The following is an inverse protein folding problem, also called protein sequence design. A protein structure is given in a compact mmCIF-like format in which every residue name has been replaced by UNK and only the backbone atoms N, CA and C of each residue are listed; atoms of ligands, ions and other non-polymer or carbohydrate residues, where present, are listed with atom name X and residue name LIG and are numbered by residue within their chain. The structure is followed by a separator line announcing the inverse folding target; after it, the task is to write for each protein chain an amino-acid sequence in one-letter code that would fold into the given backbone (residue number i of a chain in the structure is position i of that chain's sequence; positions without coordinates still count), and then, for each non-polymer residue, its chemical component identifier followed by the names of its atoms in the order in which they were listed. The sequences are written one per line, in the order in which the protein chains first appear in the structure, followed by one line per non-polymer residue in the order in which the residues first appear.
data_IF_938893463208
#
_entry.id   IF_938893463208
#
_cell.length_a   1.000
_cell.length_b   1.000
_cell.length_c   1.000
_cell.angle_alpha   90.00
_cell.angle_beta   90.00
_cell.angle_gamma   90.00
#
_symmetry.space_group_name_H-M   'P 1'
#
loop_
_entity.id
_entity.type
_entity.pdbx_description
1 polymer ?
#
# COMPACT_ATOMS: atom_id res chain seq x y z
N UNK A 1 47.15 -4.02 -13.17
CA UNK A 1 45.93 -3.78 -13.84
C UNK A 1 45.26 -5.21 -13.52
N UNK A 2 45.35 -5.95 -13.79
CA UNK A 2 44.78 -7.69 -13.48
C UNK A 2 44.32 -7.64 -12.57
N UNK A 3 44.72 -7.89 -11.60
CA UNK A 3 44.64 -7.58 -9.95
C UNK A 3 43.76 -6.45 -9.62
N UNK A 4 44.02 -5.08 -9.77
CA UNK A 4 43.06 -4.31 -9.40
C UNK A 4 41.75 -4.83 -9.88
N UNK A 5 41.28 -5.13 -11.36
CA UNK A 5 40.14 -5.09 -11.88
C UNK A 5 39.83 -6.42 -10.53
N UNK A 6 40.24 -6.95 -10.47
CA UNK A 6 39.90 -8.74 -9.58
C UNK A 6 39.01 -8.66 -8.30
N UNK A 7 40.06 -7.93 -7.66
CA UNK A 7 39.72 -6.90 -6.21
C UNK A 7 38.59 -6.41 -6.56
N UNK A 8 39.15 -5.27 -6.95
CA UNK A 8 37.71 -4.04 -7.16
C UNK A 8 36.07 -5.25 -7.76
N UNK A 9 36.19 -5.40 -8.70
CA UNK A 9 35.03 -6.91 -9.07
C UNK A 9 34.69 -7.88 -7.70
N UNK A 10 35.46 -8.17 -7.02
CA UNK A 10 35.40 -9.16 -5.91
C UNK A 10 34.71 -8.41 -4.62
N UNK A 11 35.14 -7.14 -3.80
CA UNK A 11 34.22 -6.00 -3.39
C UNK A 11 33.34 -5.47 -3.86
N UNK A 12 32.97 -5.40 -4.93
CA UNK A 12 32.28 -4.49 -5.54
C UNK A 12 30.82 -6.06 -5.72
N UNK A 13 31.51 -6.89 -6.12
CA UNK A 13 29.99 -8.22 -6.46
C UNK A 13 29.80 -8.58 -4.94
N UNK A 14 30.77 -8.50 -3.93
CA UNK A 14 29.91 -9.44 -2.59
C UNK A 14 28.85 -8.07 -2.14
N UNK A 15 29.05 -6.80 -2.01
CA UNK A 15 27.91 -5.69 -1.71
C UNK A 15 26.70 -6.19 -2.34
N UNK A 16 27.32 -5.97 -3.84
CA UNK A 16 25.80 -6.07 -4.72
C UNK A 16 25.51 -7.62 -4.08
N UNK A 17 25.88 -8.52 -4.09
CA UNK A 17 25.53 -10.12 -4.07
C UNK A 17 24.59 -10.30 -2.62
N UNK A 18 24.69 -9.05 -1.86
CA UNK A 18 23.81 -9.16 -0.54
C UNK A 18 22.82 -8.38 -0.88
N UNK A 19 22.76 -7.14 -1.39
CA UNK A 19 21.79 -6.65 -1.91
C UNK A 19 20.50 -7.27 -2.91
N UNK A 20 21.47 -8.09 -3.95
CA UNK A 20 20.48 -9.29 -4.65
C UNK A 20 19.86 -10.74 -4.07
N UNK A 21 20.61 -10.49 -2.91
CA UNK A 21 20.39 -11.79 -1.73
C UNK A 21 18.61 -11.35 -1.39
N UNK A 22 18.93 -10.29 -0.73
CA UNK A 22 17.39 -9.30 -0.32
C UNK A 22 16.55 -9.58 -0.94
N UNK A 23 16.75 -9.04 -2.24
CA UNK A 23 16.24 -8.80 -3.15
C UNK A 23 15.37 -10.36 -3.94
N UNK A 24 16.28 -11.46 -4.12
CA UNK A 24 15.39 -13.20 -3.93
C UNK A 24 14.60 -13.39 -3.27
N UNK A 25 15.08 -13.23 -1.72
CA UNK A 25 14.42 -13.68 -0.72
C UNK A 25 13.26 -12.95 -0.50
N UNK A 26 13.14 -11.47 -0.81
CA UNK A 26 12.20 -10.99 -1.00
C UNK A 26 11.04 -10.87 -2.21
N UNK A 27 11.65 -11.21 -3.40
CA UNK A 27 10.65 -11.92 -4.35
C UNK A 27 10.06 -13.35 -4.15
N UNK A 28 11.06 -13.73 -3.50
CA UNK A 28 10.36 -15.46 -3.09
C UNK A 28 9.32 -15.19 -2.39
N UNK A 29 9.28 -14.58 -1.48
CA UNK A 29 8.28 -14.18 -0.18
C UNK A 29 7.06 -13.77 -1.34
N UNK A 30 7.29 -13.23 -2.07
CA UNK A 30 6.42 -12.21 -3.04
C UNK A 30 5.32 -13.89 -3.69
N UNK A 31 6.27 -14.40 -4.37
CA UNK A 31 6.05 -15.54 -5.36
C UNK A 31 4.49 -16.11 -4.55
N UNK A 32 5.29 -16.42 -2.93
CA UNK A 32 4.42 -17.74 -2.30
C UNK A 32 3.43 -17.31 -1.56
N UNK A 33 2.99 -15.59 -1.26
CA UNK A 33 2.16 -14.97 -0.56
C UNK A 33 1.13 -14.17 -1.62
N UNK A 34 -0.17 -14.65 -1.55
CA UNK A 34 -1.39 -14.13 -2.16
C UNK A 34 -1.11 -12.36 -1.91
N UNK A 35 -1.20 -11.62 -2.91
CA UNK A 35 -1.42 -10.42 -2.80
C UNK A 35 -2.91 -9.55 -2.12
N UNK A 36 -3.62 -10.67 -2.19
CA UNK A 36 -5.44 -10.19 -2.00
C UNK A 36 -5.29 -10.54 -0.41
N UNK A 37 -4.37 -11.55 0.07
CA UNK A 37 -4.31 -11.89 1.47
C UNK A 37 -4.13 -10.86 2.20
N UNK A 38 -2.74 -10.31 1.56
CA UNK A 38 -1.87 -9.29 1.94
C UNK A 38 -2.99 -8.09 2.02
N UNK A 39 -3.57 -7.51 1.01
CA UNK A 39 -4.12 -6.20 1.40
C UNK A 39 -5.45 -6.30 1.77
N UNK A 40 -6.07 -7.41 2.86
CA UNK A 40 -6.79 -8.09 3.59
C UNK A 40 -8.36 -7.88 2.67
N UNK A 41 -8.28 -8.82 1.57
CA UNK A 41 -9.55 -8.70 0.75
C UNK A 41 -10.52 -9.84 1.73
N UNK A 42 -10.44 -10.93 2.16
CA UNK A 42 -10.46 -11.98 3.04
C UNK A 42 -11.26 -11.41 4.20
N UNK A 43 -11.21 -10.26 4.70
CA UNK A 43 -11.71 -9.29 5.75
C UNK A 43 -12.73 -8.63 5.06
N UNK A 44 -12.90 -8.15 3.66
CA UNK A 44 -13.88 -7.33 3.65
C UNK A 44 -15.22 -7.91 3.16
N UNK A 45 -16.76 -7.60 3.41
CA UNK A 45 -17.81 -7.79 3.11
C UNK A 45 -18.18 -7.08 2.15
N UNK A 46 -18.82 -7.85 0.45
CA UNK A 46 -19.24 -6.96 -0.69
C UNK A 46 -20.42 -6.80 -0.37
N UNK A 47 -21.33 -5.51 -0.17
CA UNK A 47 -22.83 -5.25 -0.08
C UNK A 47 -23.12 -4.81 -1.57
N UNK A 48 -23.45 -5.67 -1.83
CA UNK A 48 -24.66 -4.85 -3.50
C UNK A 48 -25.86 -3.99 -3.03
N UNK A 49 -25.80 -2.85 -3.20
CA UNK A 49 -27.30 -2.00 -2.98
C UNK A 49 -27.71 -1.25 -3.99
N UNK A 50 -29.39 -1.36 -4.06
CA UNK A 50 -29.63 -0.80 -5.32
C UNK A 50 -29.74 1.08 -5.06
N UNK A 51 -29.48 1.80 -6.41
CA UNK A 51 -29.54 3.40 -6.11
C UNK A 51 -30.33 3.68 -7.10
N UNK A 52 -31.48 4.57 -6.73
CA UNK A 52 -32.82 4.84 -7.37
C UNK A 52 -31.74 6.88 -8.03
N UNK A 53 -31.61 6.81 -8.98
CA UNK A 53 -31.26 7.99 -9.85
C UNK A 53 -32.44 8.64 -9.40
N UNK A 54 -33.51 8.98 -9.59
CA UNK A 54 -34.23 9.37 -9.47
C UNK A 54 -34.84 10.52 -8.28
N UNK A 55 -33.94 10.09 -7.31
CA UNK A 55 -34.01 10.44 -5.77
C UNK A 55 -32.90 11.57 -5.62
N UNK A 56 -31.98 11.42 -6.57
CA UNK A 56 -30.71 12.11 -6.67
C UNK A 56 -30.90 14.09 -7.10
N UNK A 57 -31.19 14.97 -5.92
CA UNK A 57 -31.72 16.07 -6.17
C UNK A 57 -30.60 17.14 -6.20
N UNK A 58 -29.33 17.02 -7.27
CA UNK A 58 -28.27 17.91 -6.95
C UNK A 58 -27.84 17.98 -8.20
N UNK A 59 -27.63 19.06 -8.65
CA UNK A 59 -26.28 18.98 -10.07
C UNK A 59 -25.12 20.02 -9.82
N UNK A 60 -24.06 19.34 -10.31
CA UNK A 60 -22.37 20.03 -10.42
C UNK A 60 -21.86 19.86 -11.60
N UNK A 61 -21.10 21.24 -12.13
CA UNK A 61 -20.76 21.10 -13.31
C UNK A 61 -19.47 21.13 -13.23
N UNK A 62 -18.80 20.84 -11.99
CA UNK A 62 -17.34 20.70 -11.98
C UNK A 62 -17.20 19.25 -11.88
N UNK A 63 -17.32 18.62 -11.84
CA UNK A 63 -17.15 16.97 -11.24
C UNK A 63 -16.16 15.94 -12.44
N UNK A 64 -15.62 15.21 -11.94
CA UNK A 64 -14.93 14.64 -12.91
C UNK A 64 -15.10 13.08 -12.71
N UNK A 65 -15.18 12.51 -11.24
CA UNK A 65 -15.88 11.37 -10.99
C UNK A 65 -16.77 11.18 -9.77
N UNK A 66 -17.86 10.61 -9.98
CA UNK A 66 -19.02 10.10 -9.31
C UNK A 66 -18.83 9.09 -8.58
N UNK A 67 -18.93 8.89 -7.48
CA UNK A 67 -18.50 7.43 -6.79
C UNK A 67 -20.39 7.49 -5.64
N UNK A 68 -20.90 6.68 -5.68
CA UNK A 68 -22.34 6.04 -4.90
C UNK A 68 -21.40 5.49 -3.73
N UNK A 69 -21.95 5.36 -2.56
CA UNK A 69 -21.39 4.64 -1.38
C UNK A 69 -22.52 4.31 -0.62
N UNK A 70 -22.58 2.99 0.06
CA UNK A 70 -24.00 3.13 0.60
C UNK A 70 -23.52 3.15 2.39
N UNK A 71 -23.51 4.45 3.37
CA UNK A 71 -22.87 4.65 4.47
C UNK A 71 -24.61 4.69 5.32
N UNK A 72 -24.17 3.34 6.41
CA UNK A 72 -24.83 3.05 6.98
C UNK A 72 -26.62 2.40 6.40
N UNK A 73 -27.96 3.44 6.70
CA UNK A 73 -28.79 3.11 6.33
C UNK A 73 -29.22 4.57 5.27
N UNK A 74 -28.28 4.97 4.86
CA UNK A 74 -28.17 6.20 3.70
C UNK A 74 -27.19 6.15 2.66
N UNK A 75 -27.41 6.18 1.32
CA UNK A 75 -26.51 6.92 0.33
C UNK A 75 -25.74 8.08 0.02
N UNK A 76 -24.48 8.31 -0.40
CA UNK A 76 -24.04 8.91 -0.29
C UNK A 76 -23.41 9.20 -1.57
N UNK A 77 -23.00 10.22 -2.06
CA UNK A 77 -22.13 10.39 -3.07
C UNK A 77 -20.91 11.34 -2.42
N UNK A 78 -19.92 10.73 -3.28
CA UNK A 78 -18.94 11.13 -3.42
C UNK A 78 -18.39 12.14 -4.94
N UNK A 79 -18.01 13.19 -4.90
CA UNK A 79 -17.46 13.77 -6.43
C UNK A 79 -16.35 13.89 -5.84
N UNK A 80 -15.47 13.91 -7.10
CA UNK A 80 -14.14 14.46 -7.26
C UNK A 80 -14.07 15.49 -8.15
N UNK A 81 -13.67 16.58 -8.21
CA UNK A 81 -13.73 17.47 -9.23
C UNK A 81 -12.54 18.43 -9.14
N UNK A 82 -12.35 19.31 -9.57
CA UNK A 82 -11.30 20.71 -9.73
C UNK A 82 -11.20 20.79 -8.37
N UNK A 83 -12.29 21.25 -7.48
CA UNK A 83 -12.29 21.63 -6.25
C UNK A 83 -11.86 20.55 -5.13
N UNK A 84 -11.93 19.86 -5.45
CA UNK A 84 -11.53 18.61 -4.55
C UNK A 84 -12.63 17.35 -4.59
N UNK A 85 -12.75 16.78 -3.00
CA UNK A 85 -13.27 16.03 -2.78
C UNK A 85 -14.56 16.33 -2.32
N UNK A 86 -15.96 16.11 -2.59
CA UNK A 86 -16.72 16.54 -1.36
C UNK A 86 -17.78 14.94 -1.39
N UNK A 87 -18.46 15.14 -0.23
CA UNK A 87 -19.44 13.83 0.37
C UNK A 87 -20.68 14.43 0.52
N UNK A 88 -21.46 14.20 -0.62
CA UNK A 88 -22.72 14.29 -0.31
C UNK A 88 -24.00 13.58 0.10
N UNK A 89 -25.53 13.83 0.40
CA UNK A 89 -26.49 13.53 0.09
C UNK A 89 -27.20 13.43 -0.74
N UNK A 90 -28.23 12.44 -1.06
CA UNK A 90 -28.61 12.50 -2.07
C UNK A 90 -29.23 14.03 -2.41
N UNK A 91 -29.92 14.74 -1.74
CA UNK A 91 -30.22 16.48 -2.03
C UNK A 91 -28.85 17.29 -2.42
N UNK A 92 -27.95 16.70 -2.16
CA UNK A 92 -26.50 17.75 -2.51
C UNK A 92 -26.02 18.34 -1.34
N UNK A 93 -26.51 17.69 0.24
CA UNK A 93 -25.71 18.23 1.22
C UNK A 93 -24.58 18.05 1.97
N UNK A 94 -23.84 18.37 2.13
CA UNK A 94 -22.73 17.72 2.79
C UNK A 94 -22.35 17.31 4.11
N UNK A 95 -22.16 16.09 3.83
CA UNK A 95 -22.48 14.59 5.46
C UNK A 95 -21.39 15.13 6.45
N UNK A 96 -21.92 14.94 7.44
CA UNK A 96 -21.38 15.15 8.64
C UNK A 96 -19.79 14.01 8.68
N UNK A 97 -18.89 14.02 9.43
CA UNK A 97 -18.04 12.96 10.43
C UNK A 97 -18.63 12.09 10.88
N UNK A 98 -18.64 10.88 10.55
CA UNK A 98 -18.84 9.93 11.35
C UNK A 98 -18.46 9.54 13.28
N UNK A 99 -19.23 9.86 13.87
CA UNK A 99 -19.04 9.18 15.00
C UNK A 99 -18.90 7.96 15.56
N UNK A 100 -18.12 7.59 16.39
CA UNK A 100 -17.19 6.56 17.22
C UNK A 100 -17.92 4.87 17.05
N UNK A 101 -19.70 5.19 17.22
CA UNK A 101 -20.31 4.46 16.80
C UNK A 101 -20.71 3.85 15.65
N UNK A 102 -21.59 4.75 14.87
CA UNK A 102 -21.66 5.01 13.16
C UNK A 102 -20.04 3.99 13.11
N UNK A 103 -19.06 4.37 13.16
CA UNK A 103 -17.67 3.89 12.57
C UNK A 103 -17.65 2.53 12.84
N UNK A 104 -17.96 2.15 14.36
CA UNK A 104 -17.88 0.89 14.61
C UNK A 104 -19.28 -0.07 14.22
N UNK A 105 -20.56 0.17 13.71
CA UNK A 105 -21.49 -0.36 13.04
C UNK A 105 -21.24 -0.51 11.84
N UNK A 106 -20.29 0.30 10.82
CA UNK A 106 -19.74 0.32 9.67
C UNK A 106 -18.72 -1.05 9.29
N UNK A 107 -17.70 -0.85 10.48
CA UNK A 107 -17.02 -1.81 10.63
C UNK A 107 -17.35 -3.44 10.93
N UNK A 108 -18.78 -3.20 11.85
CA UNK A 108 -19.15 -4.68 11.77
C UNK A 108 -20.21 -4.77 10.54
N UNK A 109 -20.40 -4.24 9.78
CA UNK A 109 -21.30 -4.65 8.62
C UNK A 109 -20.33 -4.92 7.62
N UNK A 110 -19.37 -4.34 7.00
CA UNK A 110 -18.51 -4.28 5.87
C UNK A 110 -17.46 -4.99 5.79
N UNK A 111 -17.20 -5.66 7.65
CA UNK A 111 -15.62 -6.76 7.18
C UNK A 111 -16.27 -7.56 7.94
N UNK A 112 -15.33 -8.43 8.45
CA UNK A 112 -16.06 -10.04 9.09
C UNK A 112 -14.64 -9.53 10.53
N UNK A 113 -14.21 -8.45 11.03
CA UNK A 113 -13.66 -7.79 12.34
C UNK A 113 -14.63 -6.96 13.41
N UNK A 114 -13.87 -7.58 14.45
CA UNK A 114 -14.47 -6.63 15.77
C UNK A 114 -13.99 -5.36 15.94
N UNK A 115 -14.45 -4.60 15.81
CA UNK A 115 -13.51 -3.12 16.28
C UNK A 115 -13.57 -2.62 17.95
N UNK A 116 -12.71 -2.64 18.06
CA UNK A 116 -12.14 -2.27 19.42
C UNK A 116 -11.65 -0.71 20.83
N UNK A 117 -11.07 -0.50 19.38
CA UNK A 117 -10.42 0.99 19.45
C UNK A 117 -10.44 1.99 17.94
N UNK A 118 -10.53 3.67 18.44
CA UNK A 118 -11.20 4.30 16.89
C UNK A 118 -9.75 5.62 17.51
N UNK A 119 -9.40 5.80 16.26
CA UNK A 119 -7.94 7.37 16.60
C UNK A 119 -8.47 7.84 15.53
N UNK A 120 -8.66 9.68 15.43
CA UNK A 120 -8.63 10.07 14.06
C UNK A 120 -7.34 10.08 14.02
N UNK A 121 -6.93 10.13 12.80
CA UNK A 121 -5.50 10.54 12.10
C UNK A 121 -5.97 12.04 11.24
N UNK A 122 -5.14 13.44 11.33
CA UNK A 122 -5.31 14.18 10.61
C UNK A 122 -3.90 14.89 9.80
N UNK A 123 -2.61 13.97 10.41
CA UNK A 123 -1.39 14.26 10.19
C UNK A 123 -0.59 13.14 9.22
N UNK A 124 -0.13 13.66 8.52
CA UNK A 124 0.80 12.33 7.49
C UNK A 124 1.87 12.16 7.80
N UNK A 125 2.82 11.08 8.34
CA UNK A 125 3.43 10.25 8.94
C UNK A 125 4.43 9.95 7.73
N UNK A 126 6.01 9.93 7.83
CA UNK A 126 6.57 9.38 7.19
C UNK A 126 6.58 7.96 7.20
N UNK A 127 6.52 6.33 6.08
CA UNK A 127 6.50 5.45 6.49
C UNK A 127 5.30 5.05 7.50
N UNK A 128 4.60 6.02 7.35
CA UNK A 128 2.86 5.20 7.91
C UNK A 128 2.14 4.33 7.21
N UNK A 129 1.54 3.07 8.15
CA UNK A 129 0.76 2.24 7.37
C UNK A 129 -0.88 2.80 6.48
N UNK A 130 -0.82 4.24 6.33
CA UNK A 130 -1.65 4.83 5.87
C UNK A 130 -1.30 6.06 4.76
N UNK A 131 -0.04 6.07 4.67
CA UNK A 131 0.80 6.78 3.25
C UNK A 131 -0.17 6.14 1.93
N UNK A 132 0.06 7.75 1.31
CA UNK A 132 -0.60 7.36 0.23
C UNK A 132 -2.50 7.66 0.13
N UNK A 133 -2.78 8.36 1.37
CA UNK A 133 -4.00 8.57 1.69
C UNK A 133 -4.89 9.69 1.34
N UNK A 134 -5.70 10.12 1.45
CA UNK A 134 -6.37 11.54 1.79
C UNK A 134 -6.68 11.71 3.27
N UNK A 135 -5.98 12.53 3.92
CA UNK A 135 -6.39 12.86 5.38
C UNK A 135 -7.57 13.73 5.28
N UNK A 136 -8.67 13.79 6.31
CA UNK A 136 -8.58 12.93 7.78
C UNK A 136 -9.30 11.42 7.30
N UNK A 137 -8.46 10.70 8.53
CA UNK A 137 -8.55 9.20 8.43
C UNK A 137 -9.16 8.49 9.74
N UNK A 138 -10.40 7.50 9.86
CA UNK A 138 -10.38 6.16 10.90
C UNK A 138 -9.07 5.83 11.13
N UNK A 139 -8.58 5.54 11.98
CA UNK A 139 -7.75 4.10 12.33
C UNK A 139 -8.44 3.14 13.49
N UNK A 140 -9.21 2.53 13.17
CA UNK A 140 -9.97 1.36 13.97
C UNK A 140 -8.92 0.11 13.88
N UNK A 141 -8.76 0.11 15.01
CA UNK A 141 -8.42 -1.31 15.82
C UNK A 141 -9.08 -2.66 15.71
N UNK A 142 -9.03 -3.54 15.33
CA UNK A 142 -10.22 -4.49 15.31
C UNK A 142 -9.34 -6.00 15.52
N UNK A 143 -10.16 -6.65 15.79
CA UNK A 143 -9.79 -8.01 16.36
C UNK A 143 -10.38 -9.29 15.08
N UNK A 144 -9.64 -9.95 14.67
CA UNK A 144 -10.58 -11.27 13.81
C UNK A 144 -10.75 -12.15 15.18
N UNK A 145 -11.29 -13.59 13.79
CA UNK A 145 -11.76 -14.80 14.87
C UNK A 145 -10.89 -15.66 15.12
N UNK A 146 -9.36 -15.17 15.20
CA UNK A 146 -8.15 -15.87 15.77
C UNK A 146 -7.74 -14.71 16.84
N UNK A 147 -8.62 -13.68 17.10
CA UNK A 147 -7.85 -12.62 18.08
C UNK A 147 -6.74 -11.88 17.82
N UNK A 148 -6.10 -11.64 16.32
CA UNK A 148 -5.14 -11.12 16.26
C UNK A 148 -5.43 -10.00 15.59
N UNK A 149 -4.75 -8.62 15.93
CA UNK A 149 -4.76 -7.21 15.78
C UNK A 149 -4.64 -7.12 14.01
N UNK A 150 -5.45 -6.31 13.75
CA UNK A 150 -5.97 -5.69 12.79
C UNK A 150 -6.57 -4.38 12.76
N UNK A 151 -5.45 -3.24 12.00
CA UNK A 151 -6.04 -1.48 11.86
C UNK A 151 -6.59 -1.65 10.24
N UNK A 152 -7.81 -1.17 10.50
CA UNK A 152 -8.45 -0.68 9.65
C UNK A 152 -8.45 1.04 9.39
N UNK A 153 -7.94 1.33 8.20
CA UNK A 153 -8.22 3.05 8.15
C UNK A 153 -9.80 3.16 7.06
N UNK A 154 -10.30 3.89 7.40
CA UNK A 154 -11.63 4.59 6.93
C UNK A 154 -11.70 5.80 6.46
N UNK A 155 -12.12 6.25 5.63
CA UNK A 155 -12.30 7.36 5.49
C UNK A 155 -13.73 8.22 6.06
N UNK A 156 -13.23 9.82 7.03
CA UNK A 156 -13.95 10.00 8.11
C UNK A 156 -15.38 10.08 7.82
N UNK A 157 -15.53 10.42 6.40
CA UNK A 157 -17.18 11.24 5.70
C UNK A 157 -17.62 9.78 5.65
N UNK A 158 -17.18 9.01 4.32
CA UNK A 158 -17.93 8.19 3.67
C UNK A 158 -18.14 6.50 4.71
N UNK A 159 -16.86 6.38 5.84
CA UNK A 159 -16.76 5.36 6.17
C UNK A 159 -16.15 4.25 5.28
N UNK A 160 -15.66 4.49 4.42
CA UNK A 160 -15.31 3.77 3.21
C UNK A 160 -13.78 2.81 4.05
N UNK A 161 -13.49 1.52 3.89
CA UNK A 161 -12.08 1.17 4.48
C UNK A 161 -11.38 1.52 3.27
N UNK A 162 -10.61 2.11 3.37
CA UNK A 162 -9.37 2.52 2.31
C UNK A 162 -8.49 1.70 2.36
N UNK A 163 -8.22 1.12 3.64
CA UNK A 163 -7.20 0.28 3.84
C UNK A 163 -7.16 -0.71 5.05
N UNK A 164 -6.84 -2.16 4.59
CA UNK A 164 -6.86 -2.84 5.61
C UNK A 164 -5.37 -3.35 5.87
N UNK A 165 -4.63 -3.65 7.28
CA UNK A 165 -3.55 -3.63 7.84
C UNK A 165 -3.37 -4.62 9.17
N UNK A 166 -2.71 -5.93 8.19
CA UNK A 166 -2.46 -6.96 9.36
C UNK A 166 -0.74 -6.88 9.65
N UNK A 167 -0.67 -8.08 10.63
CA UNK A 167 0.96 -8.43 10.32
C UNK A 167 1.35 -8.92 9.13
N UNK A 168 0.52 -9.62 8.43
CA UNK A 168 0.81 -10.18 6.58
C UNK A 168 1.67 -8.94 5.97
N UNK A 169 0.45 -7.91 6.33
CA UNK A 169 1.16 -6.72 5.54
C UNK A 169 2.15 -5.84 6.10
N UNK A 170 2.43 -5.88 7.49
CA UNK A 170 3.57 -5.57 7.51
C UNK A 170 5.16 -6.58 7.26
N UNK A 171 5.07 -7.60 7.20
CA UNK A 171 5.74 -8.43 6.64
C UNK A 171 6.30 -8.44 4.88
N UNK A 172 4.92 -8.13 4.10
CA UNK A 172 5.36 -7.61 2.93
C UNK A 172 5.48 -6.68 2.56
N UNK A 173 5.19 -5.26 3.94
CA UNK A 173 6.01 -4.05 3.35
C UNK A 173 7.34 -3.67 3.58
N UNK A 174 8.02 -4.73 4.84
CA UNK A 174 9.61 -4.48 4.77
C UNK A 174 10.10 -5.85 3.94
N UNK A 175 9.84 -6.49 3.11
CA UNK A 175 10.09 -6.98 2.29
C UNK A 175 10.33 -6.31 0.97
N UNK A 176 8.89 -5.76 0.34
CA UNK A 176 8.79 -4.48 -0.25
C UNK A 176 10.39 -3.67 -0.27
N UNK A 177 10.20 -2.72 1.25
CA UNK A 177 11.35 -1.48 1.35
C UNK A 177 13.19 -2.25 1.34
N UNK A 178 13.25 -4.32 1.40
CA UNK A 178 14.36 -4.74 0.69
C UNK A 178 14.58 -4.71 -0.62
N UNK A 179 12.89 -4.73 -1.35
CA UNK A 179 13.37 -5.69 -2.36
C UNK A 179 13.27 -4.14 -3.63
N UNK A 180 12.10 -2.86 -3.36
CA UNK A 180 13.02 -2.00 -3.99
C UNK A 180 14.23 -0.94 -3.29
N UNK A 181 14.87 -1.09 -2.12
CA UNK A 181 16.15 -0.22 -1.88
C UNK A 181 15.39 1.26 -0.97
N UNK A 182 14.29 0.90 -0.58
CA UNK A 182 13.58 2.28 0.18
C UNK A 182 13.36 1.78 1.45
N UNK A 183 14.10 2.08 2.22
CA UNK A 183 14.02 1.61 3.75
C UNK A 183 13.54 2.58 4.62
N UNK A 184 13.17 3.51 4.43
CA UNK A 184 12.67 4.68 5.01
C UNK A 184 11.02 4.49 5.09
N UNK A 185 10.27 4.81 3.71
CA UNK A 185 9.04 5.56 2.92
C UNK A 185 8.25 4.36 2.48
N UNK A 186 9.22 2.93 1.92
CA UNK A 186 9.00 2.03 1.01
C UNK A 186 7.87 2.38 0.09
N UNK A 187 8.18 3.15 -0.40
CA UNK A 187 6.81 4.08 -1.62
C UNK A 187 7.63 4.00 -3.09
N UNK A 188 8.84 4.61 -2.76
CA UNK A 188 9.30 5.08 -4.56
C UNK A 188 9.75 4.11 -4.76
N UNK A 189 9.87 3.53 -5.32
CA UNK A 189 10.45 2.18 -7.03
C UNK A 189 11.37 3.36 -6.81
N UNK A 190 11.06 3.98 -7.79
CA UNK A 190 12.06 5.34 -8.60
C UNK A 190 13.23 6.06 -7.49
N UNK A 191 13.51 5.60 -6.76
CA UNK A 191 14.52 6.34 -5.64
C UNK A 191 16.05 6.48 -6.38
N UNK A 192 16.66 7.08 -5.95
CA UNK A 192 18.47 7.13 -6.02
C UNK A 192 18.91 5.88 -5.43
N UNK A 193 18.89 5.30 -4.52
CA UNK A 193 19.63 4.21 -4.05
C UNK A 193 19.33 3.28 -5.07
N UNK A 194 18.06 2.56 -5.49
CA UNK A 194 17.64 1.45 -6.74
C UNK A 194 18.19 1.53 -8.23
N UNK A 195 18.31 2.98 -8.72
CA UNK A 195 18.89 3.31 -9.70
C UNK A 195 20.29 3.33 -9.65
N UNK A 196 20.94 3.67 -8.75
CA UNK A 196 22.75 3.59 -8.82
C UNK A 196 22.67 1.93 -8.82
N UNK A 197 22.38 1.37 -8.11
CA UNK A 197 22.14 -0.35 -7.69
C UNK A 197 22.28 -0.90 -8.72
N UNK A 198 21.20 -0.49 -9.45
CA UNK A 198 20.48 -1.36 -10.75
C UNK A 198 21.93 -1.13 -11.75
N UNK A 199 22.47 0.02 -12.14
CA UNK A 199 23.43 0.35 -12.88
C UNK A 199 25.11 -0.59 -12.26
N UNK A 200 25.41 -0.26 -11.08
CA UNK A 200 26.34 -1.09 -10.81
C UNK A 200 26.02 -2.74 -10.67
N UNK A 201 24.75 -3.72 -10.73
CA UNK A 201 24.11 -4.49 -10.82
C UNK A 201 24.81 -5.03 -12.28
N UNK A 202 24.34 -4.14 -13.47
CA UNK A 202 24.71 -4.59 -14.82
C UNK A 202 26.22 -4.55 -15.03
N UNK A 203 26.91 -3.64 -14.39
CA UNK A 203 28.40 -3.93 -14.33
C UNK A 203 28.74 -4.22 -13.81
N UNK A 204 28.57 -4.72 -12.42
CA UNK A 204 29.00 -6.24 -12.13
C UNK A 204 28.73 -7.43 -12.69
N UNK A 205 27.47 -7.97 -13.01
CA UNK A 205 26.86 -8.83 -13.76
C UNK A 205 27.80 -9.31 -14.80
N UNK A 206 28.07 -7.97 -16.39
CA UNK A 206 29.06 -7.87 -17.32
C UNK A 206 30.42 -8.17 -16.91
N UNK A 207 30.76 -7.49 -15.90
CA UNK A 207 32.40 -7.79 -15.65
C UNK A 207 32.56 -9.23 -15.03
N UNK A 208 31.34 -9.82 -14.86
CA UNK A 208 31.83 -11.08 -14.19
C UNK A 208 31.85 -12.21 -15.52
N UNK A 209 30.61 -11.65 -16.43
CA UNK A 209 30.49 -12.71 -17.06
C UNK A 209 32.28 -12.54 -18.57
N UNK A 210 32.83 -11.45 -18.41
CA UNK A 210 33.93 -11.45 -19.02
C UNK A 210 35.38 -11.89 -18.59
N UNK A 211 35.03 -11.99 -17.04
CA UNK A 211 36.28 -12.36 -16.26
C UNK A 211 35.99 -13.88 -16.36
N UNK A 212 34.98 -14.37 -16.57
CA UNK A 212 35.23 -16.21 -16.49
C UNK A 212 35.66 -16.54 -17.80
N UNK A 213 35.03 -15.85 -19.20
CA UNK A 213 35.51 -16.37 -20.12
C UNK A 213 36.96 -16.34 -20.56
N UNK A 214 38.15 -15.11 -19.61
CA UNK A 214 39.15 -14.69 -19.49
C UNK A 214 39.72 -15.03 -18.45
N UNK A 215 39.46 -16.37 -17.70
CA UNK A 215 40.23 -17.07 -17.04
C UNK A 215 40.67 -18.41 -17.74
N UNK A 216 40.57 -18.66 -19.11
CA UNK A 216 41.41 -19.49 -19.66
C UNK A 216 42.12 -19.23 -20.92
N UNK A 217 43.69 -18.36 -20.63
CA UNK A 217 44.79 -18.35 -21.23
C UNK A 217 45.91 -18.46 -20.96
N UNK A 218 46.25 -19.27 -20.54
CA UNK A 218 47.47 -19.98 -19.85
C UNK A 218 47.99 -20.99 -18.52
N UNK A 219 47.33 -21.59 -18.83
CA UNK A 219 48.48 -22.32 -17.93
C UNK A 219 48.76 -23.56 -18.86
N UNK A 220 50.15 -23.22 -19.22
CA UNK A 220 51.40 -23.98 -19.72
C UNK A 220 52.65 -23.43 -18.92
#
# INVERSE_FOLDING_TARGET
MRNIVRNTHKYLSFFISVQLFLWTASGIYFAFNKIELVRGEQYRLTESFPINFDEVKFSRSDVQQIKAIKRLDEIIFVLSGSKGIEYLDAFGTPVNKLNKNEVFEIVRSSSTLVPIDLEEITESSKGSEFRGRDLPLYKVTSLNDKDKKINLYLNVFSGEITAVRSLQWRIWDLMWGFHIMDWQTRDKINNIFLKIFSILALVSSISGILLFFKVDYKSR
#
